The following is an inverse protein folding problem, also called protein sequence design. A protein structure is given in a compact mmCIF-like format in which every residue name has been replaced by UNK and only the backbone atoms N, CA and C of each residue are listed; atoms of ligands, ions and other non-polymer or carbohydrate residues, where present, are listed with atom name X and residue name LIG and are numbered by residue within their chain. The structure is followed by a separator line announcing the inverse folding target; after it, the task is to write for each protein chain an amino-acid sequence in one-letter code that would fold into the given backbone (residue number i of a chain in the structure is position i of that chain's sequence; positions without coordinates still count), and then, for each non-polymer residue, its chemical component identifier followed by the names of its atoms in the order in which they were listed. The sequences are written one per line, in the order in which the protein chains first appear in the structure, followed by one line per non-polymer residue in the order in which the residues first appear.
data_IF_724531822912
#
_entry.id   IF_724531822912
#
_cell.length_a   1.000
_cell.length_b   1.000
_cell.length_c   1.000
_cell.angle_alpha   90.00
_cell.angle_beta   90.00
_cell.angle_gamma   90.00
#
_symmetry.space_group_name_H-M   'P 1'
#
loop_
_entity.id
_entity.type
_entity.pdbx_description
1 polymer ?
#
# COMPACT_ATOMS: atom_id res chain seq x y z
N UNK A 1 -8.15 -0.13 -6.54
CA UNK A 1 -9.03 -1.80 -6.10
C UNK A 1 -9.35 -2.24 -7.42
N UNK A 2 -11.26 -1.16 -7.87
CA UNK A 2 -11.70 -2.08 -8.67
C UNK A 2 -10.86 -2.86 -9.92
N UNK A 3 -9.71 -2.09 -10.49
CA UNK A 3 -9.28 -2.69 -11.22
C UNK A 3 -8.30 -3.92 -10.92
N UNK A 4 -8.00 -4.16 -9.60
CA UNK A 4 -7.20 -5.01 -9.51
C UNK A 4 -8.18 -6.51 -9.06
N UNK A 5 -9.20 -6.15 -8.38
CA UNK A 5 -10.55 -7.20 -7.99
C UNK A 5 -11.00 -7.63 -9.21
N UNK A 6 -11.22 -7.11 -10.31
CA UNK A 6 -11.83 -7.41 -11.67
C UNK A 6 -11.23 -7.78 -12.60
N UNK A 7 -9.93 -7.58 -12.62
CA UNK A 7 -9.08 -7.76 -13.51
C UNK A 7 -7.69 -8.25 -13.71
N UNK A 8 -7.57 -8.53 -11.77
CA UNK A 8 -5.79 -8.99 -12.02
C UNK A 8 -6.13 -9.92 -10.57
N UNK A 9 -7.30 -10.54 -10.51
CA UNK A 9 -7.96 -11.91 -9.10
C UNK A 9 -7.60 -11.01 -7.69
N UNK A 10 -7.12 -10.14 -7.10
CA UNK A 10 -6.95 -9.79 -6.06
C UNK A 10 -8.40 -9.94 -5.43
N UNK A 11 -8.16 -11.12 -4.07
CA UNK A 11 -9.66 -11.26 -3.59
C UNK A 11 -10.65 -10.67 -3.37
N UNK A 12 -12.03 -10.40 -3.85
CA UNK A 12 -13.27 -9.58 -3.48
C UNK A 12 -13.47 -9.45 -2.01
N UNK A 13 -13.13 -10.27 -1.08
CA UNK A 13 -13.07 -9.80 0.29
C UNK A 13 -12.51 -8.85 0.87
N UNK A 14 -11.39 -8.69 0.29
CA UNK A 14 -10.30 -7.54 1.07
C UNK A 14 -10.43 -6.29 0.26
N UNK A 15 -11.61 -5.99 -0.69
CA UNK A 15 -12.04 -4.75 -1.15
C UNK A 15 -11.04 -4.17 -2.28
N UNK A 16 -9.45 -5.12 -2.46
CA UNK A 16 -8.76 -4.44 -3.41
C UNK A 16 -7.74 -3.99 -2.65
N UNK A 17 -5.99 -4.10 -3.54
CA UNK A 17 -4.90 -3.92 -2.97
C UNK A 17 -5.10 -2.70 -1.65
N UNK A 18 -5.67 -1.12 -2.13
CA UNK A 18 -5.44 -0.20 -1.20
C UNK A 18 -6.48 -0.59 0.09
N UNK A 19 -7.41 -0.97 -0.14
CA UNK A 19 -8.34 -1.09 0.77
C UNK A 19 -7.46 -2.07 1.79
N UNK A 20 -7.25 -3.01 1.56
CA UNK A 20 -6.19 -4.51 2.11
C UNK A 20 -5.39 -3.74 2.92
N UNK A 21 -4.57 -2.50 2.02
CA UNK A 21 -3.01 -1.35 2.82
C UNK A 21 -3.76 -1.15 3.75
N UNK A 22 -4.83 -0.34 3.76
CA UNK A 22 -5.42 0.55 4.80
C UNK A 22 -5.79 -0.43 6.29
N UNK A 23 -6.33 -1.61 6.08
CA UNK A 23 -6.78 -2.08 6.51
C UNK A 23 -5.85 -2.95 7.97
N UNK A 24 -4.63 -3.31 7.03
CA UNK A 24 -3.17 -3.42 7.64
C UNK A 24 -2.62 -2.14 8.76
N UNK A 25 -2.17 -1.24 7.93
CA UNK A 25 -1.61 -0.08 8.30
C UNK A 25 -0.08 -0.18 7.48
N UNK A 26 -0.32 1.29 6.84
CA UNK A 26 0.79 1.84 5.84
C UNK A 26 1.81 1.85 6.47
N UNK A 27 2.20 1.79 7.76
CA UNK A 27 3.46 1.63 8.53
C UNK A 27 4.22 -0.08 8.24
N UNK A 28 3.16 -0.87 8.48
CA UNK A 28 3.33 -2.34 8.66
C UNK A 28 4.36 -2.64 6.81
N UNK A 29 3.22 -2.13 5.74
CA UNK A 29 3.92 -1.94 4.51
C UNK A 29 4.87 -1.71 3.76
N UNK A 30 5.30 0.14 4.29
CA UNK A 30 6.66 0.59 4.01
C UNK A 30 7.53 -0.31 4.82
N UNK A 31 7.51 -0.80 6.10
CA UNK A 31 8.43 -1.78 6.82
C UNK A 31 8.99 -2.70 5.41
N UNK A 32 7.84 -3.77 5.32
CA UNK A 32 8.00 -4.28 4.13
C UNK A 32 8.79 -4.23 2.88
N UNK A 33 8.33 -3.21 2.06
CA UNK A 33 8.74 -2.39 0.73
C UNK A 33 10.12 -2.43 1.38
N UNK A 34 10.90 -1.18 2.44
CA UNK A 34 12.15 -1.51 2.72
C UNK A 34 12.85 -2.57 3.29
N UNK A 35 11.82 -3.50 3.68
CA UNK A 35 12.81 -4.59 3.57
C UNK A 35 13.21 -5.61 2.15
N UNK A 36 12.19 -5.21 1.29
CA UNK A 36 12.56 -6.24 -0.13
C UNK A 36 13.56 -5.12 -0.82
N UNK A 37 13.23 -3.64 -0.34
CA UNK A 37 14.48 -3.09 -1.49
C UNK A 37 15.54 -3.13 -0.68
N UNK A 38 15.84 -3.29 0.59
CA UNK A 38 17.26 -3.80 1.55
C UNK A 38 18.01 -5.03 0.40
N UNK A 39 17.03 -5.78 0.02
CA UNK A 39 17.83 -7.16 -0.70
C UNK A 39 17.91 -7.29 -1.67
N UNK A 40 17.54 -5.69 -2.56
CA UNK A 40 17.86 -5.63 -3.86
C UNK A 40 16.73 -5.74 -5.23
N UNK A 41 15.65 -5.54 -4.77
CA UNK A 41 14.67 -5.47 -5.38
C UNK A 41 14.71 -4.21 -6.37
N UNK A 42 14.78 -4.56 -7.52
CA UNK A 42 15.12 -3.31 -8.48
C UNK A 42 13.57 -3.00 -8.69
N UNK A 43 13.18 -1.46 -8.35
CA UNK A 43 12.03 -0.95 -8.44
C UNK A 43 10.58 -0.91 -7.47
N UNK A 44 11.87 -1.30 -6.08
CA UNK A 44 10.99 -1.84 -4.81
C UNK A 44 10.95 -0.81 -3.69
N UNK A 45 11.45 0.44 -4.43
CA UNK A 45 11.76 1.82 -3.77
C UNK A 45 10.69 2.04 -3.38
N UNK A 46 10.34 2.56 -1.72
CA UNK A 46 9.38 3.19 -1.26
C UNK A 46 8.42 4.52 -2.06
N UNK A 47 7.85 4.29 -2.58
CA UNK A 47 6.69 5.94 -2.98
C UNK A 47 7.07 6.64 -1.99
N UNK A 48 7.16 7.76 -2.58
CA UNK A 48 7.34 9.07 -1.34
C UNK A 48 5.72 9.23 -0.47
N UNK A 49 4.58 9.20 -1.72
CA UNK A 49 3.20 9.20 -0.75
C UNK A 49 3.28 8.42 0.14
N UNK A 50 3.38 6.83 0.21
CA UNK A 50 3.60 5.71 0.75
C UNK A 50 4.13 6.35 2.80
N UNK A 51 5.59 6.68 1.93
CA UNK A 51 6.70 7.35 3.28
C UNK A 51 5.77 8.33 4.10
N UNK A 52 5.03 9.18 3.36
CA UNK A 52 4.66 10.29 3.99
C UNK A 52 3.47 9.97 4.54
N UNK A 53 2.39 9.16 4.11
CA UNK A 53 1.34 8.76 4.87
C UNK A 53 1.13 8.07 6.23
N UNK A 54 2.81 6.86 5.57
CA UNK A 54 2.79 5.85 6.93
C UNK A 54 3.16 6.52 8.17
N UNK A 55 3.98 7.92 7.72
CA UNK A 55 4.79 8.84 9.00
C UNK A 55 3.75 9.42 9.61
N UNK A 56 2.91 9.73 8.69
CA UNK A 56 1.70 10.80 9.13
C UNK A 56 0.68 9.94 10.04
N UNK A 57 0.70 8.63 10.12
CA UNK A 57 -0.40 7.38 10.55
C UNK A 57 -1.34 8.03 9.91
N UNK A 58 -1.60 8.22 8.44
CA UNK A 58 -3.13 8.28 7.50
C UNK A 58 -2.88 7.32 6.73
N UNK A 59 -3.85 6.66 5.94
CA UNK A 59 -4.63 6.14 5.13
C UNK A 59 -5.19 6.35 3.79
N UNK A 60 -4.34 5.61 2.91
CA UNK A 60 -4.59 6.03 1.31
C UNK A 60 -6.20 6.34 1.01
N UNK A 61 -7.29 5.70 1.99
CA UNK A 61 -8.74 6.71 2.25
C UNK A 61 -8.51 8.00 2.66
N UNK A 62 -7.93 8.16 3.24
CA UNK A 62 -7.52 9.74 3.88
C UNK A 62 -6.99 10.70 3.08
N UNK A 63 -5.88 10.07 2.35
CA UNK A 63 -5.42 11.15 1.23
C UNK A 63 -6.12 11.38 0.04
N UNK A 64 -7.41 10.92 -0.41
CA UNK A 64 -8.23 10.14 -1.41
C UNK A 64 -9.48 11.55 -1.01
N UNK A 65 -9.60 11.70 -0.14
CA UNK A 65 -10.61 13.03 0.43
C UNK A 65 -10.04 14.36 0.41
N UNK A 66 -8.56 14.10 0.21
CA UNK A 66 -8.38 15.81 -0.01
C UNK A 66 -8.58 16.42 -1.17
#
# INVERSE_FOLDING_TARGET
DLAFVNGYGFPRLKGGPMHAADALGLATILTEIEAAHATGGAGSNPAPLLVQLAAEGKRFADWQKA
#
